data_IF_366305362750
#
_entry.id   IF_366305362750
#
_cell.length_a   1.000
_cell.length_b   1.000
_cell.length_c   1.000
_cell.angle_alpha   90.00
_cell.angle_beta   90.00
_cell.angle_gamma   90.00
#
_symmetry.space_group_name_H-M   'P 1'
#
loop_
_entity.id
_entity.type
_entity.pdbx_description
1 polymer ?
#
# COMPACT_ATOMS: atom_id res chain seq x y z
N UNK A 1 2.04 21.33 0.40
CA UNK A 1 2.56 20.60 -1.11
C UNK A 1 1.50 19.64 -1.73
N UNK A 2 0.87 20.45 -2.70
CA UNK A 2 -0.51 19.67 -3.26
C UNK A 2 0.13 18.67 -4.13
N UNK A 3 0.03 17.35 -3.66
CA UNK A 3 0.26 16.27 -4.59
C UNK A 3 -0.69 16.15 -5.49
N UNK A 4 -0.55 16.26 -6.85
CA UNK A 4 -1.86 16.14 -7.51
C UNK A 4 -1.35 14.61 -7.78
N UNK A 5 -2.43 13.50 -7.22
CA UNK A 5 -2.55 11.94 -7.61
C UNK A 5 -3.20 12.20 -9.05
N UNK A 6 -2.94 12.04 -10.46
CA UNK A 6 -3.41 11.89 -11.37
C UNK A 6 -4.33 10.42 -11.49
N UNK A 7 -5.46 10.37 -10.69
CA UNK A 7 -6.14 8.91 -10.60
C UNK A 7 -6.52 8.44 -12.32
N UNK A 8 -6.16 7.80 -12.73
CA UNK A 8 -6.01 6.73 -14.09
C UNK A 8 -7.80 6.75 -14.28
N UNK A 9 -8.07 7.04 -14.88
CA UNK A 9 -9.57 6.75 -15.58
C UNK A 9 -9.48 5.42 -16.39
N UNK A 10 -9.86 4.43 -15.77
CA UNK A 10 -9.61 3.02 -16.19
C UNK A 10 -9.42 2.02 -15.00
N UNK A 11 -10.17 0.90 -15.32
CA UNK A 11 -9.78 -0.58 -14.71
C UNK A 11 -8.54 -1.02 -14.51
N UNK A 12 -7.93 -0.37 -13.06
CA UNK A 12 -6.96 -0.46 -12.74
C UNK A 12 -6.73 -2.13 -11.49
N UNK A 13 -6.28 -3.12 -12.38
CA UNK A 13 -6.59 -4.34 -11.76
C UNK A 13 -5.53 -4.85 -11.02
N UNK A 14 -5.15 -3.42 -10.42
CA UNK A 14 -3.92 -4.24 -9.44
C UNK A 14 -4.46 -4.02 -7.99
N UNK A 15 -3.99 -5.05 -7.49
CA UNK A 15 -4.27 -5.15 -6.03
C UNK A 15 -3.07 -4.56 -4.81
N UNK A 16 -4.20 -4.37 -3.48
CA UNK A 16 -3.80 -3.53 -3.01
C UNK A 16 -3.19 -4.65 -1.86
N UNK A 17 -4.57 -5.40 -1.51
CA UNK A 17 -4.45 -6.75 -1.24
C UNK A 17 -5.28 -8.01 -1.42
N UNK A 18 -4.71 -9.42 -1.47
CA UNK A 18 -5.64 -10.45 -2.34
C UNK A 18 -7.28 -10.30 -2.36
N UNK A 19 -7.51 -9.27 -1.40
CA UNK A 19 -9.19 -9.17 -1.48
C UNK A 19 -9.34 -7.91 -1.65
N UNK A 20 -8.56 -6.74 -1.83
CA UNK A 20 -9.05 -5.13 -1.69
C UNK A 20 -8.34 -4.90 -2.99
N UNK A 21 -8.93 -4.31 -3.90
CA UNK A 21 -8.89 -3.75 -5.70
C UNK A 21 -8.20 -2.18 -5.10
N UNK A 22 -7.27 -1.63 -5.89
CA UNK A 22 -7.33 -0.13 -5.93
C UNK A 22 -8.52 0.10 -6.84
N UNK A 23 -8.73 1.71 -6.86
CA UNK A 23 -10.14 2.01 -7.42
C UNK A 23 -11.16 1.76 -6.63
N UNK A 24 -11.36 0.90 -5.68
CA UNK A 24 -12.91 0.91 -4.98
C UNK A 24 -13.03 1.74 -4.07
N UNK A 25 -14.73 2.32 -4.06
CA UNK A 25 -14.98 3.17 -3.12
C UNK A 25 -14.71 3.06 -1.54
N UNK A 26 -15.08 3.85 -0.59
CA UNK A 26 -15.15 3.73 1.32
C UNK A 26 -15.43 3.09 1.33
N UNK A 27 -17.14 3.08 0.75
CA UNK A 27 -18.29 2.18 1.23
C UNK A 27 -18.03 0.30 0.61
N UNK A 28 -17.40 0.14 -0.45
CA UNK A 28 -16.91 -1.07 -1.13
C UNK A 28 -15.84 -1.60 0.02
N UNK A 29 -14.97 -0.34 0.70
CA UNK A 29 -13.27 -1.25 1.48
C UNK A 29 -14.12 -1.54 2.80
N UNK A 30 -15.03 -0.80 3.05
CA UNK A 30 -16.03 -1.38 4.59
C UNK A 30 -16.43 -2.55 4.25
N UNK A 31 -17.40 -2.78 3.70
CA UNK A 31 -17.85 -4.58 3.13
C UNK A 31 -16.74 -5.52 3.08
N UNK A 32 -15.59 -4.98 2.19
CA UNK A 32 -15.01 -6.30 2.37
C UNK A 32 -13.97 -6.47 3.89
N UNK A 33 -14.03 -5.26 4.29
CA UNK A 33 -13.15 -5.10 5.78
C UNK A 33 -14.27 -5.76 7.00
N UNK A 34 -15.29 -5.56 6.87
CA UNK A 34 -16.56 -5.96 7.70
C UNK A 34 -16.37 -5.09 9.23
N UNK A 35 -16.04 -4.22 8.73
CA UNK A 35 -15.25 -3.24 10.38
C UNK A 35 -15.83 -1.71 9.79
N UNK A 36 -16.06 -0.75 11.06
CA UNK A 36 -16.47 0.60 10.99
C UNK A 36 -14.95 1.18 11.08
N UNK A 37 -14.42 2.13 10.45
CA UNK A 37 -13.10 3.01 10.57
C UNK A 37 -12.79 3.11 11.64
N UNK A 38 -11.31 2.91 12.38
CA UNK A 38 -11.58 3.72 13.74
C UNK A 38 -11.46 5.52 14.00
N UNK A 39 -11.46 5.75 12.68
CA UNK A 39 -11.23 7.37 12.32
C UNK A 39 -11.20 7.87 11.06
N UNK A 40 -11.46 8.99 10.58
CA UNK A 40 -10.72 9.45 9.35
C UNK A 40 -10.96 11.12 8.94
N UNK A 41 -10.42 11.12 8.55
CA UNK A 41 -9.95 12.82 7.54
C UNK A 41 -10.61 13.14 6.31
N UNK A 42 -10.90 14.18 5.91
CA UNK A 42 -11.28 15.28 4.83
C UNK A 42 -10.67 16.29 4.32
N UNK A 43 -10.26 16.17 3.41
CA UNK A 43 -9.79 17.98 3.14
C UNK A 43 -11.08 18.31 2.33
N UNK A 44 -10.93 19.56 1.80
CA UNK A 44 -12.12 20.68 1.07
C UNK A 44 -11.85 20.18 -0.21
N UNK A 45 -11.02 18.87 -0.85
CA UNK A 45 -11.45 18.67 -1.94
C UNK A 45 -11.84 17.04 -1.62
N UNK A 46 -11.16 16.35 -2.98
CA UNK A 46 -11.47 14.56 -3.12
C UNK A 46 -11.02 14.30 -2.32
N UNK A 47 -9.99 13.98 -1.32
CA UNK A 47 -8.69 13.52 -0.97
C UNK A 47 -9.30 13.28 0.73
N UNK A 48 -9.97 11.52 0.93
CA UNK A 48 -9.92 10.86 2.45
C UNK A 48 -9.42 10.08 2.76
N UNK A 49 -8.71 10.14 3.62
CA UNK A 49 -8.30 8.78 4.68
C UNK A 49 -8.82 8.66 5.80
N UNK A 50 -9.13 6.78 5.54
CA UNK A 50 -9.65 6.06 6.99
C UNK A 50 -8.62 5.15 7.44
N UNK A 51 -8.80 5.24 8.46
CA UNK A 51 -7.89 4.17 9.51
C UNK A 51 -8.83 3.21 10.11
N UNK A 52 -8.47 1.83 9.72
CA UNK A 52 -8.66 0.46 10.42
C UNK A 52 -8.02 0.15 10.95
N UNK A 53 -7.98 -0.78 12.19
CA UNK A 53 -7.05 -1.62 13.10
C UNK A 53 -7.65 -3.16 11.86
N UNK A 54 -6.34 -4.09 12.59
CA UNK A 54 -6.34 -5.55 12.09
C UNK A 54 -6.79 -5.81 11.02
N UNK A 55 -6.40 -5.10 9.87
CA UNK A 55 -6.99 -5.38 8.59
C UNK A 55 -5.17 -6.04 7.85
N UNK A 56 -5.83 -6.96 7.03
CA UNK A 56 -4.68 -8.13 6.41
C UNK A 56 -3.84 -7.06 5.35
N UNK A 57 -2.51 -7.38 5.17
CA UNK A 57 -1.85 -6.58 4.30
C UNK A 57 -1.86 -7.56 3.00
N UNK A 58 -1.35 -7.47 2.17
CA UNK A 58 -0.73 -7.65 0.55
C UNK A 58 -0.70 -9.51 0.81
N UNK A 59 0.35 -9.67 1.86
CA UNK A 59 0.42 -11.14 2.09
C UNK A 59 -0.88 -12.04 2.72
N UNK A 60 -1.82 -11.00 3.76
CA UNK A 60 -2.87 -11.91 4.15
C UNK A 60 -2.85 -11.84 5.65
N UNK A 61 -1.63 -11.24 6.27
CA UNK A 61 -1.20 -11.11 7.48
C UNK A 61 -2.22 -9.92 8.37
N UNK A 62 -2.53 -9.49 9.14
CA UNK A 62 -3.08 -8.67 10.12
C UNK A 62 -2.16 -7.52 10.71
N UNK A 63 -2.37 -6.82 10.41
CA UNK A 63 -1.21 -5.38 10.81
C UNK A 63 -2.69 -4.36 12.08
N UNK A 64 -1.51 -3.70 12.88
CA UNK A 64 -1.88 -3.25 14.28
C UNK A 64 -3.12 -2.01 13.37
N UNK A 65 -1.99 -0.99 12.72
CA UNK A 65 -3.13 0.29 12.22
C UNK A 65 -2.56 0.27 10.51
N UNK A 66 -3.86 0.85 10.27
CA UNK A 66 -3.74 0.45 8.47
C UNK A 66 -4.52 1.96 8.39
N UNK A 67 -4.02 2.72 7.27
CA UNK A 67 -4.46 3.51 6.26
C UNK A 67 -4.99 3.23 5.12
N UNK A 68 -5.87 3.93 4.39
CA UNK A 68 -6.20 4.15 3.36
C UNK A 68 -6.87 4.98 2.64
N UNK A 69 -6.41 5.86 2.03
CA UNK A 69 -6.52 7.19 0.59
C UNK A 69 -6.79 7.03 -0.33
N UNK A 70 -8.07 7.62 -0.35
CA UNK A 70 -8.90 8.07 -1.48
C UNK A 70 -8.90 9.02 -2.15
N UNK A 71 -8.79 9.02 -3.27
CA UNK A 71 -9.20 10.38 -3.94
C UNK A 71 -9.84 10.13 -5.55
N UNK A 72 -11.05 11.51 -5.01
CA UNK A 72 -12.15 11.09 -6.28
C UNK A 72 -13.32 9.93 -5.87
N UNK A 73 -13.30 9.75 -4.40
CA UNK A 73 -13.58 7.84 -3.95
C UNK A 73 -13.19 7.02 -4.54
N UNK A 74 -11.93 6.94 -5.04
CA UNK A 74 -11.04 5.29 -5.14
C UNK A 74 -9.99 5.80 -4.62
N UNK A 75 -9.62 4.32 -4.06
CA UNK A 75 -8.60 3.83 -3.85
C UNK A 75 -7.22 4.03 -4.33
N UNK A 76 -6.78 4.59 -3.62
CA UNK A 76 -5.08 4.69 -4.61
C UNK A 76 -4.07 4.67 -3.50
N UNK A 77 -3.94 4.48 -2.16
CA UNK A 77 -2.80 4.51 -1.40
C UNK A 77 -3.58 3.68 -0.25
N UNK A 78 -2.34 2.61 0.56
CA UNK A 78 -2.56 1.97 1.54
C UNK A 78 -1.57 1.53 2.37
N UNK A 79 -1.62 1.47 3.64
CA UNK A 79 -0.23 1.77 4.51
C UNK A 79 -0.78 0.74 5.60
N UNK A 80 0.12 -0.02 5.98
CA UNK A 80 -0.05 -1.52 6.58
C UNK A 80 1.28 -1.24 8.06
N UNK A 81 0.96 -0.79 9.55
CA UNK A 81 2.24 -0.47 10.16
C UNK A 81 1.32 -1.62 11.35
N UNK A 82 2.39 -1.88 11.86
CA UNK A 82 2.87 -2.65 13.02
C UNK A 82 4.18 -2.51 14.01
N UNK A 83 4.27 -2.59 15.35
CA UNK A 83 5.57 -2.96 16.20
C UNK A 83 6.24 -4.13 16.12
N UNK A 84 7.17 -4.07 15.32
CA UNK A 84 8.11 -4.78 15.29
C UNK A 84 9.61 -4.63 15.41
N UNK A 85 10.46 -6.22 16.03
CA UNK A 85 11.90 -6.37 16.33
C UNK A 85 12.37 -6.24 14.77
N UNK A 86 13.82 -6.20 14.89
CA UNK A 86 14.85 -6.05 13.77
C UNK A 86 14.60 -7.52 12.92
N UNK A 87 14.37 -9.00 14.04
CA UNK A 87 14.18 -9.83 12.87
C UNK A 87 13.38 -10.25 12.00
N UNK A 88 11.92 -10.02 13.08
CA UNK A 88 10.30 -9.76 12.46
C UNK A 88 10.83 -8.43 11.21
N UNK A 89 11.30 -7.34 10.72
CA UNK A 89 11.42 -6.64 10.05
C UNK A 89 12.32 -7.52 8.96
N UNK A 90 13.04 -8.25 8.89
CA UNK A 90 13.94 -8.50 8.15
C UNK A 90 13.26 -9.63 7.66
N UNK A 91 12.39 -10.36 8.49
CA UNK A 91 11.37 -11.95 7.82
C UNK A 91 10.48 -10.89 6.98
N UNK A 92 9.98 -9.70 6.97
CA UNK A 92 8.68 -9.29 6.52
C UNK A 92 9.38 -9.19 5.49
N UNK A 93 10.36 -8.68 4.93
CA UNK A 93 10.92 -8.55 3.57
C UNK A 93 11.20 -9.71 3.06
N UNK A 94 11.59 -10.22 3.20
CA UNK A 94 12.31 -11.94 2.58
C UNK A 94 10.75 -12.78 2.44
N UNK A 95 10.00 -12.53 3.27
CA UNK A 95 8.41 -13.08 3.19
C UNK A 95 7.32 -12.31 1.54
N UNK A 96 8.00 -11.31 1.83
CA UNK A 96 7.44 -10.32 0.28
C UNK A 96 8.37 -10.52 -0.84
N UNK A 97 9.46 -10.50 -0.72
CA UNK A 97 10.12 -10.96 -1.82
C UNK A 97 9.67 -12.27 -2.25
N UNK A 98 9.63 -12.82 -1.63
CA UNK A 98 9.50 -14.55 -1.79
C UNK A 98 7.89 -14.76 -2.49
N UNK A 99 6.88 -13.86 -2.04
CA UNK A 99 5.60 -14.41 -2.33
C UNK A 99 4.54 -13.82 -2.58
N UNK A 100 5.02 -12.09 -2.87
CA UNK A 100 3.92 -10.90 -2.80
C UNK A 100 3.93 -11.27 -4.44
N UNK A 101 4.26 -11.36 -5.40
CA UNK A 101 3.80 -11.52 -6.51
C UNK A 101 2.75 -13.09 -7.06
N UNK A 102 2.71 -13.76 -6.14
CA UNK A 102 2.49 -14.99 -6.15
C UNK A 102 0.85 -14.57 -5.53
N UNK A 103 1.38 -14.41 -4.56
CA UNK A 103 0.35 -14.39 -3.87
C UNK A 103 -1.11 -13.08 -4.28
N UNK A 104 -0.24 -12.22 -5.01
CA UNK A 104 -1.07 -10.63 -5.53
C UNK A 104 -1.58 -11.19 -7.03
N UNK A 105 -0.84 -12.24 -7.85
CA UNK A 105 -1.38 -12.87 -8.51
C UNK A 105 -0.45 -11.54 -10.02
N UNK A 106 0.45 -10.65 -9.41
CA UNK A 106 0.94 -9.85 -10.58
C UNK A 106 2.58 -10.17 -10.54
N UNK A 107 2.96 -9.53 -11.81
CA UNK A 107 4.42 -9.44 -11.98
C UNK A 107 5.31 -8.06 -11.56
N UNK A 108 5.76 -8.60 -10.32
CA UNK A 108 6.48 -7.35 -9.63
C UNK A 108 8.16 -7.64 -9.68
N UNK A 109 8.77 -6.61 -10.28
CA UNK A 109 10.18 -6.56 -9.82
C UNK A 109 10.60 -5.91 -8.49
N UNK A 110 11.70 -6.35 -8.52
CA UNK A 110 12.31 -5.96 -6.99
C UNK A 110 13.50 -4.99 -7.07
N UNK A 111 13.76 -4.15 -6.24
CA UNK A 111 14.77 -3.38 -5.67
C UNK A 111 15.06 -3.52 -3.93
N UNK A 112 16.06 -3.91 -3.79
CA UNK A 112 16.54 -3.84 -2.25
C UNK A 112 17.89 -2.86 -1.66
N UNK A 113 17.86 -1.93 -0.93
CA UNK A 113 18.90 -1.61 -0.04
C UNK A 113 18.48 -1.81 1.72
N UNK A 114 19.99 -1.82 1.84
CA UNK A 114 19.87 -2.00 3.58
C UNK A 114 18.26 -1.61 4.45
N UNK A 115 17.47 -2.69 5.05
CA UNK A 115 16.45 -2.73 5.51
C UNK A 115 15.34 -2.14 4.71
N UNK A 116 15.10 -1.74 3.23
CA UNK A 116 14.56 -1.36 2.73
C UNK A 116 13.85 -2.45 1.57
N UNK A 117 12.66 -2.95 1.33
CA UNK A 117 12.13 -3.39 -0.09
C UNK A 117 10.80 -2.24 -1.04
N UNK A 118 11.53 -2.60 -2.62
CA UNK A 118 10.62 -2.28 -3.35
C UNK A 118 10.13 -3.36 -3.98
N UNK A 119 8.98 -3.25 -4.49
CA UNK A 119 8.21 -4.15 -5.10
C UNK A 119 7.86 -3.71 -6.30
N UNK A 120 7.62 -3.41 -7.28
CA UNK A 120 7.11 -2.73 -8.22
C UNK A 120 6.58 -3.45 -9.83
N UNK A 121 5.71 -2.33 -10.80
CA UNK A 121 5.57 -2.78 -11.78
C UNK A 121 5.37 -1.57 -12.68
N UNK A 122 4.51 -1.44 -13.47
CA UNK A 122 4.63 -0.23 -14.65
C UNK A 122 3.52 0.95 -14.10
N UNK A 123 2.75 0.87 -12.39
CA UNK A 123 1.93 1.40 -12.00
C UNK A 123 1.92 1.14 -10.43
N UNK A 124 2.45 0.31 -10.25
CA UNK A 124 2.38 0.35 -8.45
C UNK A 124 3.35 0.21 -8.18
N UNK A 125 3.55 0.61 -7.01
CA UNK A 125 4.76 0.77 -6.14
C UNK A 125 4.22 -0.07 -4.57
N UNK A 126 5.24 -1.04 -4.43
CA UNK A 126 4.93 -1.76 -2.53
C UNK A 126 6.32 -1.12 -2.11
N UNK A 127 6.28 -0.57 -1.16
CA UNK A 127 7.49 -0.51 -0.34
C UNK A 127 6.97 -0.97 1.24
N UNK A 128 8.67 -1.43 1.45
CA UNK A 128 8.69 -1.63 2.97
C UNK A 128 9.89 -1.15 3.47
N UNK A 129 10.01 -0.59 4.72
CA UNK A 129 10.99 0.43 5.44
C UNK A 129 10.49 0.29 7.29
N UNK A 130 11.20 0.40 8.04
CA UNK A 130 11.24 0.59 8.91
C UNK A 130 11.75 1.93 9.45
N UNK A 131 10.71 2.28 10.85
CA UNK A 131 11.07 4.18 11.69
C UNK A 131 10.82 3.23 12.85
N UNK A 132 11.88 3.47 13.28
CA UNK A 132 12.23 3.35 14.97
C UNK A 132 11.54 1.84 15.31
N UNK A 133 11.14 1.20 15.52
CA UNK A 133 10.38 0.12 15.86
C UNK A 133 9.30 -0.45 15.78
N UNK A 134 8.68 0.31 14.34
CA UNK A 134 7.60 0.30 13.46
C UNK A 134 7.87 -0.32 12.03
N UNK A 135 7.55 -1.48 11.47
CA UNK A 135 7.77 -1.40 9.80
C UNK A 135 6.56 -0.78 9.41
N UNK A 136 6.60 -0.50 8.31
CA UNK A 136 5.66 -0.25 7.61
C UNK A 136 5.43 -0.37 6.54
N UNK A 137 4.34 -0.86 5.61
CA UNK A 137 4.41 -1.60 4.19
C UNK A 137 3.47 -0.84 3.36
N UNK A 138 3.64 0.08 2.47
CA UNK A 138 2.32 0.92 1.91
C UNK A 138 2.87 0.17 0.56
N UNK A 139 1.51 0.35 -0.18
CA UNK A 139 1.40 -0.38 -1.74
C UNK A 139 0.32 0.96 -2.12
N UNK A 140 0.50 1.41 -3.56
CA UNK A 140 -0.02 2.80 -3.41
C UNK A 140 0.36 2.54 -5.62
N UNK A 141 -0.78 3.47 -5.93
CA UNK A 141 -0.65 3.35 -7.20
C UNK A 141 0.16 4.37 -7.68
N UNK A 142 0.69 4.87 -9.10
CA UNK A 142 1.77 6.09 -9.38
C UNK A 142 1.94 5.88 -10.93
N UNK A 143 1.02 6.91 -11.41
CA UNK A 143 1.99 7.01 -12.99
C UNK A 143 3.53 6.88 -13.01
N UNK A 144 3.91 6.61 -13.95
CA UNK A 144 4.96 5.92 -15.13
C UNK A 144 5.91 7.45 -14.65
N UNK A 145 6.02 8.35 -14.66
CA UNK A 145 7.20 9.21 -14.47
C UNK A 145 7.49 9.04 -13.04
N UNK A 146 6.71 9.87 -12.06
CA UNK A 146 6.25 9.64 -10.72
C UNK A 146 7.13 8.48 -9.85
N UNK A 147 6.82 6.79 -10.71
CA UNK A 147 7.65 5.83 -10.36
C UNK A 147 8.88 6.11 -10.76
N UNK A 148 9.13 6.73 -11.78
CA UNK A 148 10.62 6.22 -12.46
C UNK A 148 11.13 7.32 -11.45
N UNK A 149 10.92 8.45 -10.97
CA UNK A 149 11.30 9.17 -10.25
C UNK A 149 11.90 8.57 -8.89
N UNK A 150 11.15 7.74 -8.19
CA UNK A 150 11.43 7.32 -6.93
C UNK A 150 12.18 6.41 -7.09
N UNK A 151 11.95 5.09 -8.29
CA UNK A 151 13.27 4.35 -8.60
C UNK A 151 15.05 4.79 -8.64
N UNK A 152 14.78 5.96 -9.53
CA UNK A 152 16.07 6.66 -9.56
C UNK A 152 16.82 6.90 -8.22
N UNK A 153 15.95 7.15 -7.37
CA UNK A 153 16.39 7.43 -5.93
C UNK A 153 17.27 5.98 -5.09
N UNK A 154 16.96 4.88 -5.72
CA UNK A 154 17.83 3.95 -5.48
C UNK A 154 18.72 3.26 -6.41
N UNK A 155 19.20 3.77 -7.04
CA UNK A 155 20.38 3.50 -8.01
C UNK A 155 21.50 3.87 -7.47
#
# INVERSE_FOLDING_TARGET
MLFSVTVFAGTVNAKVTNKINFGISPKELKNIIKSEPLSNSHDNGNYAVYYFVNVEDPLGVKRELNSFAFSDNQLFSAVFDSATTDEEHAKIIEDYKKNASKVLKEKLNVKERKGELLLYNSKKLIEIYRIMDHTFITSSLYDSEKLAEILSDYE
#
